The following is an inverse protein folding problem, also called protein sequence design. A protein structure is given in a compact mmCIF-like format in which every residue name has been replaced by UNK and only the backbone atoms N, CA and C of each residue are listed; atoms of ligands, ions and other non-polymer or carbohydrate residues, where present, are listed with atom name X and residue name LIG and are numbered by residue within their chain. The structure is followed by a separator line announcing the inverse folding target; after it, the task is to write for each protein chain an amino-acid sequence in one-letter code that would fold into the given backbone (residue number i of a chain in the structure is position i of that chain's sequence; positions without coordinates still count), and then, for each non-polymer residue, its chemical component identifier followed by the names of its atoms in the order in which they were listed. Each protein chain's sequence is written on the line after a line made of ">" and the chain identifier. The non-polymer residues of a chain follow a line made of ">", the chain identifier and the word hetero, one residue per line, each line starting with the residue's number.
data_IF_938286966342
#
_entry.id   IF_938286966342
#
_cell.length_a   1.000
_cell.length_b   1.000
_cell.length_c   1.000
_cell.angle_alpha   90.00
_cell.angle_beta   90.00
_cell.angle_gamma   90.00
#
_symmetry.space_group_name_H-M   'P 1'
#
loop_
_entity.id
_entity.type
_entity.pdbx_description
1 polymer ?
#
# COMPACT_ATOMS: atom_id res chain seq x y z
N UNK A 1 -7.60 -33.03 -14.06
CA UNK A 1 -8.17 -32.27 -13.42
C UNK A 1 -8.17 -30.53 -14.01
N UNK A 2 -8.81 -30.04 -14.06
CA UNK A 2 -8.50 -28.48 -14.74
C UNK A 2 -7.13 -28.40 -12.99
N UNK A 3 -6.07 -27.17 -13.84
CA UNK A 3 -5.50 -27.43 -12.79
C UNK A 3 -6.07 -25.31 -12.99
N UNK A 4 -6.44 -24.48 -11.72
CA UNK A 4 -6.44 -23.34 -11.48
C UNK A 4 -5.71 -22.72 -11.04
N UNK A 5 -5.46 -21.29 -11.24
CA UNK A 5 -3.73 -20.86 -10.17
C UNK A 5 -5.05 -19.74 -10.43
N UNK A 6 -5.19 -18.89 -8.98
CA UNK A 6 -5.34 -18.21 -8.55
C UNK A 6 -4.45 -16.67 -8.61
N UNK A 7 -5.22 -15.23 -8.64
CA UNK A 7 -4.70 -14.51 -8.82
C UNK A 7 -5.20 -13.41 -7.78
N UNK A 8 -4.18 -12.43 -6.93
CA UNK A 8 -4.58 -11.86 -6.19
C UNK A 8 -4.53 -10.40 -6.32
N UNK A 9 -5.29 -9.58 -6.39
CA UNK A 9 -4.75 -8.04 -6.56
C UNK A 9 -5.27 -7.07 -5.33
N UNK A 10 -4.24 -6.46 -5.05
CA UNK A 10 -4.29 -5.67 -4.08
C UNK A 10 -3.46 -3.85 -4.28
N UNK A 11 -4.38 -2.94 -3.66
CA UNK A 11 -3.45 -2.02 -3.49
C UNK A 11 -3.31 -1.19 -2.29
N UNK A 12 -1.84 -0.76 -2.29
CA UNK A 12 -1.39 0.11 -0.58
C UNK A 12 -0.60 1.29 -1.24
N UNK A 13 -1.29 2.49 -0.08
CA UNK A 13 -0.52 3.83 -0.20
C UNK A 13 -0.03 4.07 0.94
N UNK A 14 1.49 4.30 0.79
CA UNK A 14 2.46 4.75 1.79
C UNK A 14 2.67 5.84 2.08
N UNK A 15 2.69 6.63 2.87
CA UNK A 15 2.96 8.19 2.98
C UNK A 15 3.82 8.28 3.88
N UNK A 16 4.54 9.52 3.34
CA UNK A 16 5.62 10.26 3.62
C UNK A 16 5.58 10.79 5.08
N UNK A 17 6.41 10.55 6.06
CA UNK A 17 6.16 11.37 7.88
C UNK A 17 4.54 10.76 8.05
N UNK A 18 4.44 8.92 8.05
CA UNK A 18 3.30 8.87 8.38
C UNK A 18 3.05 8.96 10.26
N UNK A 19 2.13 9.76 10.90
CA UNK A 19 2.16 9.97 12.44
C UNK A 19 1.53 9.21 13.38
N UNK A 20 2.18 7.77 13.20
CA UNK A 20 1.52 7.29 14.67
C UNK A 20 2.44 7.64 15.81
N UNK A 21 1.56 8.54 16.37
CA UNK A 21 2.05 9.58 18.01
C UNK A 21 1.31 8.66 18.71
N UNK A 22 2.51 8.31 19.81
CA UNK A 22 1.48 7.59 21.10
C UNK A 22 1.67 8.63 21.97
N UNK A 23 0.80 9.26 22.35
CA UNK A 23 0.49 10.14 23.57
C UNK A 23 -0.30 9.50 24.99
N UNK A 24 0.56 10.38 26.12
CA UNK A 24 0.15 10.28 26.89
C UNK A 24 -1.20 11.80 27.15
N UNK A 25 -2.46 11.42 27.45
CA UNK A 25 -3.43 12.84 27.34
C UNK A 25 -4.35 12.28 28.61
N UNK A 26 -4.80 13.89 29.13
CA UNK A 26 -5.50 13.56 29.97
C UNK A 26 -7.03 13.35 29.84
N UNK A 27 -7.62 12.61 30.79
CA UNK A 27 -8.30 11.49 31.02
C UNK A 27 -10.04 12.36 30.28
N UNK A 28 -10.35 13.71 30.27
CA UNK A 28 -11.31 14.37 29.33
C UNK A 28 -11.09 15.01 28.61
N UNK A 29 -9.76 14.44 27.62
CA UNK A 29 -9.26 14.97 26.24
C UNK A 29 -10.24 14.12 25.27
N UNK A 30 -10.57 14.84 24.30
CA UNK A 30 -10.89 14.46 22.76
C UNK A 30 -10.12 14.31 22.16
N UNK A 31 -10.30 13.46 21.11
CA UNK A 31 -9.38 12.83 20.42
C UNK A 31 -9.56 13.42 19.14
N UNK A 32 -8.52 14.52 18.79
CA UNK A 32 -8.34 14.92 17.61
C UNK A 32 -7.76 14.78 16.35
N UNK A 33 -8.58 14.06 15.45
CA UNK A 33 -7.74 13.26 14.28
C UNK A 33 -6.84 14.73 13.38
N UNK A 34 -5.76 13.73 13.01
CA UNK A 34 -4.54 14.14 12.97
C UNK A 34 -4.27 13.68 11.12
N UNK A 35 -4.03 14.56 10.19
CA UNK A 35 -3.51 14.23 8.85
C UNK A 35 -2.67 12.90 9.14
N UNK A 36 -3.14 11.92 8.50
CA UNK A 36 -2.59 10.37 8.19
C UNK A 36 -0.40 10.72 8.23
N UNK A 37 -0.50 11.61 7.16
CA UNK A 37 1.08 11.84 6.91
C UNK A 37 0.99 13.34 6.83
N UNK A 38 2.47 14.06 6.74
CA UNK A 38 2.59 15.54 6.35
C UNK A 38 3.41 15.44 5.09
N UNK A 39 3.78 14.38 4.57
CA UNK A 39 4.64 14.49 2.88
C UNK A 39 3.65 13.97 1.52
N UNK A 40 4.31 13.54 0.89
CA UNK A 40 4.08 13.08 -0.31
C UNK A 40 3.77 11.75 -0.13
N UNK A 41 2.56 11.27 -0.95
CA UNK A 41 2.41 9.50 -0.72
C UNK A 41 2.42 8.63 -1.72
N UNK A 42 2.45 7.76 -2.02
CA UNK A 42 3.36 6.43 -2.81
C UNK A 42 2.03 5.35 -3.09
N UNK A 43 1.14 5.26 -4.01
CA UNK A 43 0.53 3.66 -3.92
C UNK A 43 1.29 2.80 -5.10
N UNK A 44 1.09 1.51 -4.52
CA UNK A 44 1.71 0.60 -5.32
C UNK A 44 0.70 -0.50 -5.56
N UNK A 45 0.26 -0.35 -6.69
CA UNK A 45 -0.61 -1.89 -6.94
C UNK A 45 0.05 -3.20 -7.71
N UNK A 46 -0.08 -3.89 -7.59
CA UNK A 46 0.28 -5.81 -8.01
C UNK A 46 -0.79 -6.87 -7.71
N UNK A 47 -0.37 -7.58 -8.51
CA UNK A 47 -0.87 -9.15 -8.56
C UNK A 47 0.14 -9.50 -7.87
N UNK A 48 -0.80 -10.89 -7.26
CA UNK A 48 0.51 -11.84 -6.59
C UNK A 48 -0.68 -13.47 -6.45
N UNK A 49 0.33 -14.60 -6.72
CA UNK A 49 0.05 -16.07 -6.70
C UNK A 49 0.61 -16.38 -5.66
N UNK A 50 0.11 -18.14 -5.07
CA UNK A 50 0.57 -18.64 -4.20
C UNK A 50 1.33 -19.69 -4.91
N UNK A 51 0.97 -19.68 -5.87
CA UNK A 51 1.87 -20.42 -7.27
C UNK A 51 3.10 -19.83 -7.98
N UNK A 52 2.95 -18.44 -8.29
CA UNK A 52 4.02 -18.25 -9.32
C UNK A 52 4.66 -16.56 -7.81
N UNK A 53 4.11 -16.23 -6.99
CA UNK A 53 4.65 -14.84 -6.57
C UNK A 53 4.17 -13.67 -7.24
N UNK A 54 4.69 -12.54 -7.40
CA UNK A 54 4.50 -11.45 -7.59
C UNK A 54 4.41 -11.58 -9.32
N UNK A 55 2.97 -11.18 -10.01
CA UNK A 55 3.13 -11.03 -11.47
C UNK A 55 4.25 -10.47 -12.19
N UNK A 56 5.03 -10.89 -13.01
CA UNK A 56 6.00 -10.55 -13.58
C UNK A 56 6.30 -11.07 -15.17
N UNK A 57 6.82 -10.46 -16.08
CA UNK A 57 7.19 -11.14 -17.26
C UNK A 57 8.16 -12.45 -16.47
N UNK A 58 8.04 -13.07 -17.45
CA UNK A 58 8.95 -14.48 -17.58
C UNK A 58 11.05 -14.01 -17.27
N UNK A 59 11.07 -12.91 -17.84
CA UNK A 59 11.89 -12.78 -17.50
C UNK A 59 12.22 -11.83 -16.85
N UNK A 60 11.83 -11.63 -15.82
CA UNK A 60 11.61 -10.44 -14.77
C UNK A 60 11.36 -9.07 -15.02
N UNK A 61 12.23 -8.40 -16.28
CA UNK A 61 12.05 -7.02 -16.82
C UNK A 61 11.03 -6.41 -16.84
N UNK A 62 9.96 -6.94 -16.66
CA UNK A 62 8.58 -6.29 -16.37
C UNK A 62 7.93 -7.16 -15.53
N UNK A 63 7.19 -5.88 -14.72
CA UNK A 63 6.35 -6.43 -13.62
C UNK A 63 4.74 -5.76 -13.75
N UNK A 64 4.10 -6.07 -13.45
CA UNK A 64 2.37 -5.67 -13.57
C UNK A 64 2.28 -4.79 -12.65
N UNK A 65 3.05 -4.57 -11.52
CA UNK A 65 3.03 -3.46 -10.53
C UNK A 65 3.20 -2.08 -11.55
N UNK A 66 2.17 -1.17 -10.64
CA UNK A 66 1.81 0.15 -11.19
C UNK A 66 2.46 1.15 -9.82
N UNK A 67 2.70 2.01 -9.85
CA UNK A 67 3.34 3.01 -8.90
C UNK A 67 2.57 4.49 -9.32
N UNK A 68 1.79 5.18 -8.89
CA UNK A 68 0.49 5.94 -8.64
C UNK A 68 0.84 6.97 -7.67
N UNK A 69 1.44 8.51 -7.97
CA UNK A 69 2.06 9.91 -6.66
C UNK A 69 0.31 10.09 -6.53
N UNK A 70 -0.56 9.67 -5.61
CA UNK A 70 -1.29 10.37 -5.24
C UNK A 70 -1.10 11.41 -4.18
N UNK A 71 -2.37 12.67 -4.46
CA UNK A 71 -2.21 13.56 -4.12
C UNK A 71 -1.47 14.73 -4.57
N UNK A 72 -2.07 16.10 -4.42
CA UNK A 72 -1.29 16.88 -5.25
C UNK A 72 0.31 17.26 -5.25
N UNK A 73 1.17 17.45 -6.42
CA UNK A 73 2.17 17.75 -6.74
C UNK A 73 1.89 19.42 -6.52
#
# INVERSE_FOLDING_TARGET
>A
GKHVIIWFHNQTIFYAYDQQRIYWVHKDSSAKPQPKGKGASLMIASFVSADFGFLTLLNGQKTAQKLIKPGKN
#
